data_IF_716147089812
#
_entry.id   IF_716147089812
#
_cell.length_a   1.000
_cell.length_b   1.000
_cell.length_c   1.000
_cell.angle_alpha   90.00
_cell.angle_beta   90.00
_cell.angle_gamma   90.00
#
_symmetry.space_group_name_H-M   'P 1'
#
loop_
_entity.id
_entity.type
_entity.pdbx_description
1 polymer ?
#
# COMPACT_ATOMS: atom_id res chain seq x y z
N UNK A 1 -8.64 -33.76 -5.67
CA UNK A 1 -8.29 -32.20 -5.36
C UNK A 1 -7.17 -32.30 -4.84
N UNK A 2 -6.23 -33.42 -4.11
CA UNK A 2 -5.09 -33.93 -3.37
C UNK A 2 -4.08 -33.82 -4.62
N UNK A 3 -4.24 -35.11 -5.39
CA UNK A 3 -3.59 -35.09 -7.20
C UNK A 3 -2.55 -33.82 -7.65
N UNK A 4 -3.53 -32.76 -7.79
CA UNK A 4 -2.97 -31.63 -7.98
C UNK A 4 -1.97 -30.90 -7.16
N UNK A 5 -2.09 -31.10 -5.94
CA UNK A 5 -1.25 -29.91 -5.19
C UNK A 5 0.17 -30.93 -4.71
N UNK A 6 0.25 -32.47 -5.42
CA UNK A 6 1.32 -33.38 -5.05
C UNK A 6 2.36 -33.50 -6.67
N UNK A 7 1.52 -32.56 -7.61
CA UNK A 7 2.31 -32.83 -8.60
C UNK A 7 2.88 -31.46 -9.31
N UNK A 8 2.63 -30.41 -8.23
CA UNK A 8 3.03 -29.22 -7.79
C UNK A 8 4.71 -29.63 -8.69
N UNK A 9 4.90 -29.76 -7.18
CA UNK A 9 6.63 -30.16 -6.88
C UNK A 9 7.56 -30.82 -8.48
N UNK A 10 6.69 -31.85 -9.19
CA UNK A 10 7.24 -32.43 -10.76
C UNK A 10 7.50 -31.73 -11.68
N UNK A 11 6.78 -30.72 -11.73
CA UNK A 11 6.33 -29.64 -12.73
C UNK A 11 7.32 -28.56 -12.97
N UNK A 12 9.03 -28.20 -12.97
CA UNK A 12 9.74 -27.36 -12.82
C UNK A 12 9.19 -26.24 -13.04
N UNK A 13 8.54 -25.83 -14.24
CA UNK A 13 7.68 -24.51 -14.64
C UNK A 13 6.80 -24.02 -13.16
N UNK A 14 6.22 -24.87 -12.47
CA UNK A 14 5.55 -24.41 -11.46
C UNK A 14 5.85 -24.33 -9.92
N UNK A 15 7.12 -24.96 -10.27
CA UNK A 15 7.90 -25.18 -8.70
C UNK A 15 8.74 -23.69 -8.82
N UNK A 16 9.09 -23.35 -10.08
CA UNK A 16 9.89 -22.13 -10.51
C UNK A 16 8.95 -20.80 -10.08
N UNK A 17 8.07 -20.96 -10.22
CA UNK A 17 7.20 -20.12 -10.18
C UNK A 17 6.62 -19.64 -8.68
N UNK A 18 6.27 -21.03 -8.31
CA UNK A 18 6.08 -20.71 -6.87
C UNK A 18 7.01 -20.21 -5.37
N UNK A 19 8.34 -20.56 -6.32
CA UNK A 19 9.56 -20.12 -5.10
C UNK A 19 9.69 -18.51 -5.51
N UNK A 20 9.70 -17.89 -6.52
CA UNK A 20 9.81 -16.58 -6.88
C UNK A 20 8.38 -16.02 -6.18
N UNK A 21 7.06 -16.34 -6.34
CA UNK A 21 6.15 -15.62 -5.57
C UNK A 21 6.30 -15.67 -4.43
N UNK A 22 7.14 -17.16 -3.35
CA UNK A 22 7.54 -17.10 -1.94
C UNK A 22 8.67 -16.21 -1.70
N UNK A 23 9.63 -15.98 -2.07
CA UNK A 23 10.68 -14.98 -2.32
C UNK A 23 10.27 -13.26 -2.31
N UNK A 24 9.44 -13.33 -3.44
CA UNK A 24 8.68 -12.26 -3.35
C UNK A 24 8.12 -11.75 -2.19
N UNK A 25 7.23 -12.54 -1.68
CA UNK A 25 6.46 -12.22 -0.17
C UNK A 25 7.19 -12.64 0.79
N UNK A 26 8.47 -12.63 0.87
CA UNK A 26 9.19 -12.63 1.74
C UNK A 26 10.19 -11.43 1.80
N UNK A 27 10.53 -11.14 0.85
CA UNK A 27 11.39 -9.44 0.62
C UNK A 27 10.00 -8.30 1.15
N UNK A 28 8.78 -8.27 0.81
CA UNK A 28 7.69 -7.67 1.05
C UNK A 28 7.46 -7.88 2.69
N UNK A 29 7.50 -8.84 2.97
CA UNK A 29 7.70 -9.28 4.95
C UNK A 29 8.60 -8.28 5.43
N UNK A 30 9.82 -8.65 5.30
CA UNK A 30 11.27 -8.02 5.36
C UNK A 30 10.63 -6.62 5.38
N UNK A 31 10.39 -5.81 4.26
CA UNK A 31 9.78 -4.50 3.73
C UNK A 31 9.13 -3.82 4.85
N UNK A 32 8.02 -4.56 5.34
CA UNK A 32 7.49 -4.54 6.31
C UNK A 32 7.99 -4.01 7.95
N UNK A 33 8.93 -4.42 8.20
CA UNK A 33 9.50 -4.47 9.68
C UNK A 33 10.44 -3.17 8.93
N UNK A 34 10.50 -2.83 7.80
CA UNK A 34 11.81 -1.13 8.06
C UNK A 34 10.69 -0.28 8.30
N UNK A 35 10.72 0.98 9.49
CA UNK A 35 9.72 1.94 9.75
C UNK A 35 9.88 3.39 8.96
N UNK A 36 8.98 3.95 8.48
CA UNK A 36 9.39 5.49 8.00
C UNK A 36 10.36 6.07 8.94
N UNK A 37 11.59 6.83 8.57
CA UNK A 37 12.09 7.74 9.33
C UNK A 37 11.35 8.49 9.64
N UNK A 38 11.81 9.01 10.88
CA UNK A 38 11.37 10.00 11.86
C UNK A 38 9.67 9.83 13.07
N UNK A 39 9.51 8.48 12.76
CA UNK A 39 8.40 8.06 13.49
C UNK A 39 8.97 6.89 14.51
N UNK A 40 8.24 7.77 15.54
CA UNK A 40 8.28 6.45 16.76
C UNK A 40 7.18 5.72 16.89
N UNK A 41 7.70 4.17 16.14
CA UNK A 41 6.77 3.01 16.31
C UNK A 41 6.27 2.20 17.63
N UNK A 42 6.72 2.49 18.95
CA UNK A 42 6.48 2.48 20.12
C UNK A 42 4.91 3.14 20.55
N UNK A 43 5.10 4.53 20.03
CA UNK A 43 4.09 5.11 20.57
C UNK A 43 3.15 5.31 19.47
N UNK A 44 3.21 5.25 18.09
CA UNK A 44 2.43 4.95 17.20
C UNK A 44 1.75 3.18 17.19
N UNK A 45 2.25 2.35 17.84
CA UNK A 45 1.77 0.97 18.25
C UNK A 45 0.82 0.77 19.31
N UNK A 46 1.36 2.04 20.16
CA UNK A 46 0.14 1.86 21.17
C UNK A 46 -1.62 2.95 20.65
N UNK A 47 -1.34 3.78 19.98
CA UNK A 47 -2.22 4.48 19.45
C UNK A 47 -2.96 3.02 18.97
N UNK A 48 -2.63 2.56 17.80
CA UNK A 48 -3.01 1.60 16.89
C UNK A 48 -3.46 0.09 17.49
N UNK A 49 -2.90 0.11 19.08
CA UNK A 49 -3.62 -1.12 19.88
C UNK A 49 -5.01 -0.53 20.45
N UNK A 50 -5.10 0.80 20.51
CA UNK A 50 -6.44 2.04 21.62
C UNK A 50 -7.27 1.41 20.02
N UNK A 51 -7.40 1.55 19.13
CA UNK A 51 -8.07 1.74 17.79
C UNK A 51 -8.18 0.95 17.12
N UNK A 52 -7.68 -0.66 17.72
CA UNK A 52 -7.74 -2.02 16.55
C UNK A 52 -9.41 -2.05 16.19
N UNK A 53 -10.35 -1.70 16.60
CA UNK A 53 -11.71 -1.56 16.99
C UNK A 53 -12.45 -1.01 15.80
N UNK A 54 -12.04 0.16 15.23
CA UNK A 54 -12.13 1.41 14.44
C UNK A 54 -11.63 1.22 13.05
N UNK A 55 -12.54 1.61 12.01
CA UNK A 55 -11.64 1.97 10.72
C UNK A 55 -10.13 1.67 10.42
N UNK A 56 -9.56 2.40 11.30
CA UNK A 56 -8.14 2.03 11.43
C UNK A 56 -7.38 1.14 11.42
N UNK A 57 -7.91 -0.04 12.44
CA UNK A 57 -7.71 -1.44 12.53
C UNK A 57 -8.06 -2.37 11.53
N UNK A 58 -9.46 -1.95 10.54
CA UNK A 58 -9.55 -2.53 9.30
C UNK A 58 -8.02 -1.88 8.04
N UNK A 59 -8.11 -0.61 8.69
CA UNK A 59 -6.94 -0.82 7.27
C UNK A 59 -5.45 -1.15 7.55
N UNK A 60 -5.30 -1.20 9.15
CA UNK A 60 -3.69 -2.07 9.06
C UNK A 60 -3.74 -3.88 8.62
N UNK A 61 -5.05 -4.02 8.54
CA UNK A 61 -5.41 -5.19 8.14
C UNK A 61 -4.89 -5.37 6.81
N UNK A 62 -5.21 -4.88 5.66
CA UNK A 62 -5.41 -4.69 4.87
C UNK A 62 -3.92 -4.09 4.32
N UNK A 63 -3.19 -3.57 4.98
CA UNK A 63 -1.54 -3.43 5.13
C UNK A 63 -0.98 -4.73 5.18
N UNK A 64 -1.49 -5.56 6.10
CA UNK A 64 -0.60 -6.77 6.72
C UNK A 64 0.21 -6.35 7.59
N UNK A 65 -0.11 -5.09 8.30
CA UNK A 65 0.49 -4.95 9.99
C UNK A 65 1.57 -3.23 9.55
N UNK A 66 1.38 -3.48 7.95
CA UNK A 66 2.29 -2.15 7.73
C UNK A 66 2.25 -0.49 8.20
N UNK A 67 1.21 -0.46 8.37
CA UNK A 67 0.65 0.57 8.76
C UNK A 67 0.19 1.09 9.95
N UNK A 68 0.62 -0.05 11.49
CA UNK A 68 0.49 -0.23 12.71
C UNK A 68 2.08 0.82 12.80
N UNK A 69 3.40 0.19 12.01
CA UNK A 69 4.51 0.40 12.49
C UNK A 69 4.98 1.85 11.26
N UNK A 70 3.96 2.27 10.65
CA UNK A 70 3.75 3.38 9.37
C UNK A 70 5.40 2.17 8.88
N UNK A 71 5.61 1.48 7.81
CA UNK A 71 7.02 1.10 7.44
C UNK A 71 6.85 1.95 5.60
N UNK A 72 7.71 1.54 5.46
CA UNK A 72 8.14 1.93 3.71
C UNK A 72 6.95 1.35 2.98
N UNK A 73 5.90 0.08 3.40
CA UNK A 73 5.30 -0.46 2.29
C UNK A 73 3.37 -0.16 3.34
N UNK A 74 3.25 1.17 3.87
CA UNK A 74 2.64 1.59 5.37
C UNK A 74 1.33 1.62 3.95
N UNK A 75 1.38 2.27 3.06
CA UNK A 75 0.00 1.65 2.28
C UNK A 75 -0.47 0.82 1.48
N UNK A 76 0.81 -0.04 1.06
CA UNK A 76 0.55 -1.28 0.67
C UNK A 76 -0.30 -0.92 -0.95
N UNK A 77 -1.23 -2.45 -1.43
CA UNK A 77 -1.10 -2.18 -2.37
C UNK A 77 -2.54 -1.02 -2.53
N UNK A 78 -3.16 -0.70 -1.67
CA UNK A 78 -4.13 -0.37 -1.49
C UNK A 78 -4.78 1.17 -2.67
N UNK A 79 -3.42 2.13 -2.53
CA UNK A 79 -3.58 2.98 -3.65
C UNK A 79 -3.77 2.54 -5.04
N UNK A 80 -3.25 1.67 -5.29
CA UNK A 80 -3.34 0.46 -6.74
C UNK A 80 -4.95 0.13 -6.70
N UNK A 81 -5.39 -0.46 -5.71
CA UNK A 81 -6.68 -0.95 -5.88
C UNK A 81 -7.61 0.45 -6.02
N UNK A 82 -7.68 1.08 -5.34
CA UNK A 82 -8.38 2.80 -5.27
C UNK A 82 -8.38 3.74 -7.00
N UNK A 83 -7.17 3.40 -7.24
CA UNK A 83 -7.12 4.26 -8.54
C UNK A 83 -7.84 3.17 -9.65
N UNK A 84 -7.68 1.33 -9.63
CA UNK A 84 -8.17 0.92 -10.80
C UNK A 84 -9.33 1.23 -10.82
N UNK A 85 -10.42 0.96 -9.67
CA UNK A 85 -11.86 1.18 -9.04
C UNK A 85 -12.23 2.70 -9.54
N UNK A 86 -11.51 4.35 -9.28
CA UNK A 86 -11.67 5.16 -10.11
C UNK A 86 -12.00 5.01 -11.46
N UNK A 87 -10.41 4.39 -12.13
CA UNK A 87 -10.40 4.55 -13.31
C UNK A 87 -12.08 3.46 -14.04
N UNK A 88 -12.14 2.02 -13.52
CA UNK A 88 -13.20 1.50 -13.85
C UNK A 88 -14.63 1.97 -13.63
N UNK A 89 -14.93 2.79 -12.74
CA UNK A 89 -16.18 4.10 -12.63
C UNK A 89 -16.01 4.99 -13.88
N UNK A 90 -14.88 5.63 -13.92
CA UNK A 90 -14.77 6.57 -14.83
C UNK A 90 -14.79 5.85 -16.28
N UNK A 91 -14.68 4.70 -16.74
CA UNK A 91 -14.91 4.24 -17.97
C UNK A 91 -16.72 3.88 -18.29
N UNK A 92 -17.29 4.30 -17.43
CA UNK A 92 -18.63 4.29 -17.51
C UNK A 92 -19.15 5.63 -17.67
N UNK A 93 -18.95 6.57 -16.80
CA UNK A 93 -18.73 8.40 -17.25
C UNK A 93 -18.53 8.56 -18.17
N UNK A 94 -17.25 8.34 -18.83
CA UNK A 94 -15.92 8.87 -19.98
C UNK A 94 -16.12 8.35 -21.06
N UNK A 95 -16.87 8.93 -22.11
CA UNK A 95 -17.11 8.08 -23.49
C UNK A 95 -16.10 7.81 -23.87
N UNK A 96 -15.02 8.81 -23.71
CA UNK A 96 -13.43 8.20 -24.46
C UNK A 96 -13.08 6.89 -23.84
N UNK A 97 -13.10 6.19 -22.21
CA UNK A 97 -12.54 5.29 -21.56
C UNK A 97 -13.22 4.55 -21.98
N UNK A 98 -14.66 4.18 -22.00
CA UNK A 98 -15.36 3.31 -22.62
C UNK A 98 -15.09 3.09 -23.73
N UNK A 99 -15.08 3.93 -24.80
CA UNK A 99 -14.13 3.03 -25.79
C UNK A 99 -13.06 2.67 -26.06
N UNK A 100 -11.95 2.99 -25.51
CA UNK A 100 -10.79 2.70 -24.99
C UNK A 100 -11.05 1.16 -24.50
N UNK A 101 -11.81 0.92 -23.38
CA UNK A 101 -12.28 -0.46 -22.88
C UNK A 101 -12.55 -1.30 -24.32
N UNK A 102 -13.40 -1.28 -25.29
CA UNK A 102 -14.11 -1.34 -26.21
C UNK A 102 -13.23 -2.10 -27.01
N UNK A 103 -11.68 -1.21 -27.33
CA UNK A 103 -10.82 -1.47 -27.77
C UNK A 103 -9.77 -3.16 -27.81
N UNK A 104 -10.46 -3.60 -27.13
CA UNK A 104 -9.79 -5.18 -26.76
C UNK A 104 -8.77 -5.39 -25.36
N UNK A 105 -7.82 -5.88 -25.72
CA UNK A 105 -6.54 -6.17 -24.99
C UNK A 105 -5.61 -4.74 -24.80
N UNK A 106 -5.57 -3.80 -26.16
CA UNK A 106 -4.51 -2.74 -26.04
C UNK A 106 -4.73 -1.28 -25.66
N UNK A 107 -6.55 -1.39 -25.19
CA UNK A 107 -7.47 -0.10 -24.86
C UNK A 107 -6.82 -1.09 -23.31
N UNK A 108 -7.31 -2.16 -22.59
CA UNK A 108 -7.06 -2.53 -21.49
C UNK A 108 -5.88 -2.04 -20.73
N UNK A 109 -5.15 -2.48 -21.58
CA UNK A 109 -3.62 -2.07 -20.78
C UNK A 109 -3.11 -0.50 -21.00
N UNK A 110 -3.93 0.03 -21.84
CA UNK A 110 -3.51 1.93 -21.47
C UNK A 110 -4.26 2.01 -20.17
N UNK A 111 -5.96 1.91 -20.18
CA UNK A 111 -6.50 1.95 -19.04
C UNK A 111 -5.74 1.81 -17.72
N UNK A 112 -4.59 0.54 -17.40
CA UNK A 112 -4.60 0.10 -16.72
C UNK A 112 -2.84 0.91 -16.17
N UNK A 113 -2.65 1.30 -17.43
CA UNK A 113 -1.44 2.38 -17.44
C UNK A 113 -1.87 3.68 -16.50
N UNK A 114 -2.54 4.16 -17.26
CA UNK A 114 -3.60 5.08 -16.45
C UNK A 114 -4.02 5.16 -14.69
N UNK A 115 -4.42 4.26 -14.56
CA UNK A 115 -4.50 3.23 -13.10
C UNK A 115 -2.99 3.36 -12.42
N UNK A 116 -2.43 2.89 -13.28
CA UNK A 116 -1.16 3.09 -12.32
C UNK A 116 -0.44 4.42 -12.12
N UNK A 117 -0.53 5.34 -12.84
CA UNK A 117 -0.03 6.95 -12.84
C UNK A 117 -1.28 7.13 -11.81
N UNK A 118 -2.19 7.50 -11.88
CA UNK A 118 -3.46 7.63 -10.82
C UNK A 118 -2.93 7.11 -9.43
N UNK A 119 -2.18 5.70 -9.36
CA UNK A 119 -1.79 5.27 -8.19
C UNK A 119 -0.43 6.32 -7.18
N UNK A 120 0.47 6.34 -8.14
CA UNK A 120 1.55 7.43 -8.04
C UNK A 120 1.16 8.67 -7.16
N UNK A 121 0.05 9.51 -7.62
CA UNK A 121 -0.35 10.55 -7.71
C UNK A 121 -1.38 10.26 -6.10
N UNK A 122 -2.15 9.50 -5.82
CA UNK A 122 -2.58 9.24 -4.77
C UNK A 122 -2.13 8.67 -3.89
N UNK A 123 -0.99 8.26 -3.94
CA UNK A 123 -0.18 7.71 -3.22
C UNK A 123 0.92 8.95 -2.46
N UNK A 124 1.17 10.05 -3.13
CA UNK A 124 1.88 11.42 -2.75
C UNK A 124 0.47 11.84 -1.76
N UNK A 125 -0.30 11.99 -2.68
CA UNK A 125 -1.84 12.93 -1.46
C UNK A 125 -2.02 12.36 -0.07
N UNK A 126 -2.05 11.18 -0.32
CA UNK A 126 -2.45 10.44 0.69
C UNK A 126 -1.33 10.07 1.94
N UNK A 127 -0.10 10.33 1.66
CA UNK A 127 1.47 9.98 2.25
C UNK A 127 1.51 11.31 2.99
N UNK A 128 1.08 12.50 2.29
CA UNK A 128 1.07 14.24 2.32
C UNK A 128 -0.10 13.74 3.77
N UNK A 129 -1.39 13.26 3.60
CA UNK A 129 -2.40 13.59 4.29
C UNK A 129 -1.72 12.57 5.81
N UNK A 130 -1.31 11.53 6.04
CA UNK A 130 -0.35 10.75 6.85
C UNK A 130 0.23 11.54 7.37
N UNK A 131 1.55 12.30 6.58
CA UNK A 131 2.37 13.35 7.17
C UNK A 131 1.94 14.14 8.18
N UNK A 132 0.81 14.71 7.23
CA UNK A 132 0.31 15.75 8.25
C UNK A 132 -0.54 15.40 9.67
N UNK A 133 -1.37 14.50 9.47
CA UNK A 133 -2.10 13.58 10.61
C UNK A 133 -0.99 12.96 11.46
N UNK A 134 0.14 12.59 11.28
CA UNK A 134 1.25 11.63 12.61
C UNK A 134 1.80 13.19 12.87
N UNK A 135 2.24 14.25 12.42
CA UNK A 135 2.35 15.38 12.95
C UNK A 135 1.96 15.87 13.82
N UNK A 136 -0.29 16.13 13.66
CA UNK A 136 -0.75 15.99 14.88
C UNK A 136 -1.32 14.69 15.99
N UNK A 137 -0.48 13.63 15.65
CA UNK A 137 -0.83 12.61 16.59
C UNK A 137 0.15 12.71 18.06
N UNK A 138 -0.37 12.99 19.18
CA UNK A 138 -0.12 12.50 20.23
C UNK A 138 -0.37 11.05 20.94
N UNK A 139 0.79 10.61 21.29
CA UNK A 139 0.24 9.04 22.13
C UNK A 139 -0.71 9.40 23.45
N UNK A 140 -1.07 8.19 24.12
CA UNK A 140 -1.31 8.23 25.72
C UNK A 140 -0.83 9.30 26.70
N UNK A 141 0.03 9.42 26.64
CA UNK A 141 1.43 10.00 27.49
C UNK A 141 1.49 11.21 27.38
N UNK A 142 0.98 11.75 26.16
CA UNK A 142 1.60 13.52 25.19
C UNK A 142 2.67 13.44 24.43
N UNK A 143 3.56 12.27 24.50
CA UNK A 143 5.00 12.28 23.41
C UNK A 143 3.99 12.08 21.99
N UNK A 144 5.14 13.19 20.98
CA UNK A 144 5.00 13.39 19.99
C UNK A 144 5.41 12.06 19.23
N UNK A 145 4.19 11.88 18.33
CA UNK A 145 4.71 10.54 17.19
C UNK A 145 5.77 10.86 16.23
N UNK A 146 6.06 12.21 15.90
CA UNK A 146 7.17 12.65 15.07
C UNK A 146 7.82 13.03 15.87
N UNK A 147 9.43 12.39 16.00
CA UNK A 147 10.22 12.71 16.45
C UNK A 147 10.82 14.44 16.58
N UNK A 148 10.87 14.70 14.67
CA UNK A 148 11.30 16.08 14.96
C UNK A 148 10.13 16.60 13.18
N UNK A 149 8.81 17.47 13.84
CA UNK A 149 7.54 17.93 13.04
C UNK A 149 8.22 18.64 12.30
N UNK A 150 7.31 18.97 10.64
CA UNK A 150 8.29 20.05 9.91
C UNK A 150 8.31 19.82 8.34
N UNK A 151 8.48 20.37 8.02
CA UNK A 151 8.71 20.45 6.27
C UNK A 151 9.55 19.19 6.03
N UNK A 152 10.72 19.16 6.61
CA UNK A 152 12.27 17.86 6.66
C UNK A 152 11.38 16.88 6.81
N UNK A 153 10.49 16.82 7.95
CA UNK A 153 9.42 15.17 7.88
C UNK A 153 8.76 15.16 6.73
N UNK A 154 7.96 15.93 6.49
CA UNK A 154 6.92 15.92 5.37
C UNK A 154 7.63 15.67 4.10
N UNK A 155 8.51 15.87 3.69
CA UNK A 155 9.60 15.71 2.24
C UNK A 155 9.99 14.08 2.43
N UNK A 156 10.66 13.38 3.53
CA UNK A 156 11.11 12.31 3.95
C UNK A 156 10.15 11.17 3.67
N UNK A 157 8.69 11.67 4.66
CA UNK A 157 7.35 10.59 4.61
C UNK A 157 6.58 10.14 3.42
N UNK A 158 6.62 11.53 2.72
CA UNK A 158 5.66 11.26 1.10
C UNK A 158 6.41 10.17 0.77
N UNK A 159 7.58 10.88 0.02
CA UNK A 159 7.91 9.75 -0.68
C UNK A 159 8.64 8.14 -0.46
N UNK A 160 8.22 8.10 1.06
CA UNK A 160 8.56 7.01 1.20
C UNK A 160 7.74 5.35 1.37
N UNK A 161 6.44 5.35 1.41
CA UNK A 161 5.45 4.84 1.43
C UNK A 161 5.03 5.28 -0.04
N UNK A 162 5.14 6.15 -1.23
CA UNK A 162 5.25 6.35 -2.16
C UNK A 162 6.50 5.17 -3.46
N UNK A 163 7.40 5.29 -3.01
CA UNK A 163 8.37 4.58 -3.57
C UNK A 163 8.29 2.63 -3.44
N UNK A 164 7.32 2.86 -2.25
CA UNK A 164 6.93 1.43 -1.71
C UNK A 164 5.85 0.72 -2.18
N UNK A 165 5.22 2.14 -2.69
CA UNK A 165 3.66 1.37 -3.43
C UNK A 165 3.95 0.75 -5.05
#
# INVERSE_FOLDING_TARGET
>A
MIGGFQNIPKIPELRKRIIITLLLLAVFRIGVHVPTPGIDTQVLAAFFEQAKGTLFGLFDMFSGGAFRQLSVFALGIMPYISATIIFQLLTVVIPYLEKLSKEGEAGRKKITQYARYGTVIISVIQGFGISVYLEKMSGPGGESVVLNPGWSFRLMTVPTPTAGT
#
